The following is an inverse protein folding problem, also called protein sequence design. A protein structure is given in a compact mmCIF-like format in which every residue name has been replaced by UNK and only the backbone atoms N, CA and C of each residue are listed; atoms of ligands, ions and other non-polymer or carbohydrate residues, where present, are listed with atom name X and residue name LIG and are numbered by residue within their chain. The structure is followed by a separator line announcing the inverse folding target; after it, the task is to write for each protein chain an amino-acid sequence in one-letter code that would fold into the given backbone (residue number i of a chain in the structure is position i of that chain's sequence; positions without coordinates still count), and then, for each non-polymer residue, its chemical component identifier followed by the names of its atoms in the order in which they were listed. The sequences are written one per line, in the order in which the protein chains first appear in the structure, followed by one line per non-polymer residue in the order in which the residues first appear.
data_IF_753379785435
#
_entry.id   IF_753379785435
#
_cell.length_a   1.000
_cell.length_b   1.000
_cell.length_c   1.000
_cell.angle_alpha   90.00
_cell.angle_beta   90.00
_cell.angle_gamma   90.00
#
_symmetry.space_group_name_H-M   'P 1'
#
loop_
_entity.id
_entity.type
_entity.pdbx_description
1 polymer ?
#
# COMPACT_ATOMS: atom_id res chain seq x y z
N UNK A 1 -18.16 -23.40 53.68
CA UNK A 1 -19.78 -23.02 54.26
C UNK A 1 -20.03 -22.87 51.98
N UNK A 2 -20.64 -23.61 51.62
CA UNK A 2 -21.27 -23.50 50.22
C UNK A 2 -22.06 -22.71 49.88
N UNK A 3 -22.48 -22.16 48.64
CA UNK A 3 -23.19 -21.39 48.29
C UNK A 3 -22.71 -20.30 47.37
N UNK A 4 -23.22 -20.04 46.16
CA UNK A 4 -24.17 -20.22 44.64
C UNK A 4 -23.92 -19.98 43.20
N UNK A 5 -23.94 -21.08 42.22
CA UNK A 5 -23.76 -21.06 41.02
C UNK A 5 -25.40 -19.71 40.82
N UNK A 6 -24.30 -18.57 40.02
CA UNK A 6 -25.79 -18.30 38.73
C UNK A 6 -25.73 -18.90 37.57
N UNK A 7 -26.86 -19.77 37.40
CA UNK A 7 -26.90 -19.53 35.82
C UNK A 7 -27.32 -19.20 34.63
N UNK A 8 -26.72 -18.78 33.41
CA UNK A 8 -26.88 -18.14 32.22
C UNK A 8 -28.00 -17.99 31.36
N UNK A 9 -28.07 -17.20 30.62
CA UNK A 9 -29.38 -16.95 30.01
C UNK A 9 -28.81 -16.24 28.64
N UNK A 10 -29.18 -17.38 27.10
CA UNK A 10 -28.72 -16.70 26.17
C UNK A 10 -29.25 -15.92 25.80
N UNK A 11 -29.13 -14.88 24.62
CA UNK A 11 -29.73 -14.19 23.50
C UNK A 11 -28.75 -13.90 22.14
N UNK A 12 -29.05 -14.44 20.78
CA UNK A 12 -28.54 -13.98 19.74
C UNK A 12 -26.95 -14.17 19.25
N UNK A 13 -26.76 -15.15 18.48
CA UNK A 13 -25.75 -15.49 17.86
C UNK A 13 -25.45 -13.87 16.85
N UNK A 14 -24.45 -12.63 17.62
CA UNK A 14 -23.64 -12.16 16.87
C UNK A 14 -22.90 -12.99 16.43
N UNK A 15 -22.98 -13.23 14.94
CA UNK A 15 -21.72 -13.67 14.24
C UNK A 15 -20.83 -12.40 14.69
N UNK A 16 -20.09 -12.54 15.73
CA UNK A 16 -18.62 -11.88 15.52
C UNK A 16 -17.68 -12.44 14.66
N UNK A 17 -17.54 -11.49 13.43
CA UNK A 17 -16.42 -12.01 13.07
C UNK A 17 -14.87 -10.91 13.94
N UNK A 18 -15.08 -12.21 14.10
CA UNK A 18 -13.61 -12.30 15.28
C UNK A 18 -12.55 -12.09 14.21
N UNK A 19 -11.85 -10.53 14.34
CA UNK A 19 -11.28 -10.38 13.67
C UNK A 19 -9.76 -11.28 14.56
N UNK A 20 -9.60 -12.24 14.33
CA UNK A 20 -8.65 -13.02 14.19
C UNK A 20 -7.01 -12.66 14.14
N UNK A 21 -7.30 -11.90 15.54
CA UNK A 21 -5.82 -11.27 15.70
C UNK A 21 -4.54 -12.16 14.73
N UNK A 22 -3.91 -11.44 13.59
CA UNK A 22 -2.89 -11.66 12.66
C UNK A 22 -2.13 -11.90 13.93
N UNK A 23 -1.86 -13.48 14.42
CA UNK A 23 -0.22 -13.99 15.24
C UNK A 23 0.26 -14.31 14.76
N UNK A 24 1.31 -14.39 13.59
CA UNK A 24 2.17 -14.66 13.20
C UNK A 24 4.38 -14.65 13.77
N UNK A 25 4.61 -15.18 14.06
CA UNK A 25 5.88 -14.73 14.23
C UNK A 25 6.77 -13.82 12.87
N UNK A 26 7.35 -13.08 13.50
CA UNK A 26 8.41 -11.99 12.22
C UNK A 26 8.69 -13.16 11.51
N UNK A 27 9.21 -14.53 11.41
CA UNK A 27 9.74 -15.16 10.50
C UNK A 27 8.86 -16.00 9.69
N UNK A 28 7.25 -16.08 10.06
CA UNK A 28 6.55 -16.58 9.26
C UNK A 28 5.80 -15.77 8.63
N UNK A 29 5.72 -14.46 9.04
CA UNK A 29 5.25 -13.65 8.21
C UNK A 29 6.21 -12.94 6.87
N UNK A 30 7.50 -12.79 7.43
CA UNK A 30 8.56 -12.69 6.20
C UNK A 30 8.46 -13.42 5.44
N UNK A 31 8.34 -15.06 5.13
CA UNK A 31 8.23 -16.38 5.00
C UNK A 31 6.87 -15.93 3.68
N UNK A 32 5.55 -15.67 4.10
CA UNK A 32 4.52 -15.65 3.93
C UNK A 32 5.03 -14.58 2.96
N UNK A 33 5.43 -13.41 2.86
CA UNK A 33 5.54 -12.16 2.02
C UNK A 33 6.45 -12.97 0.72
N UNK A 34 7.71 -13.32 1.32
CA UNK A 34 8.81 -13.78 0.09
C UNK A 34 7.63 -14.76 -0.92
N UNK A 35 6.89 -15.99 -0.24
CA UNK A 35 6.08 -16.67 -1.22
C UNK A 35 5.18 -16.21 -2.07
N UNK A 36 4.44 -14.53 -1.49
CA UNK A 36 3.55 -14.48 -2.50
C UNK A 36 3.93 -13.47 -3.65
N UNK A 37 5.40 -13.12 -3.64
CA UNK A 37 5.72 -11.98 -4.70
C UNK A 37 7.00 -13.06 -5.24
N UNK A 38 6.91 -14.48 -4.90
CA UNK A 38 7.10 -15.37 -5.96
C UNK A 38 6.10 -16.17 -6.78
N UNK A 39 5.10 -16.58 -5.93
CA UNK A 39 3.50 -16.84 -6.85
C UNK A 39 3.20 -15.55 -7.59
N UNK A 40 3.58 -14.38 -7.25
CA UNK A 40 2.93 -13.00 -8.34
C UNK A 40 3.88 -12.66 -9.38
N UNK A 41 5.41 -13.12 -9.34
CA UNK A 41 6.03 -13.06 -10.17
C UNK A 41 5.77 -14.63 -11.43
N UNK A 42 5.27 -15.71 -10.70
CA UNK A 42 5.27 -16.54 -11.82
C UNK A 42 4.02 -16.18 -12.43
N UNK A 43 2.91 -15.40 -11.72
CA UNK A 43 1.82 -15.50 -12.25
C UNK A 43 1.32 -14.45 -13.30
N UNK A 44 2.32 -13.49 -13.49
CA UNK A 44 2.60 -12.62 -14.64
C UNK A 44 3.40 -12.95 -15.54
N UNK A 45 4.13 -14.11 -15.57
CA UNK A 45 4.94 -14.69 -16.69
C UNK A 45 3.54 -16.19 -17.12
N UNK A 46 2.97 -16.37 -16.15
CA UNK A 46 1.48 -17.02 -16.70
C UNK A 46 0.65 -16.75 -17.52
N UNK A 47 0.49 -15.45 -17.53
CA UNK A 47 -0.81 -14.81 -18.00
C UNK A 47 -0.03 -13.89 -19.30
N UNK A 48 1.28 -13.50 -19.74
CA UNK A 48 1.95 -13.75 -20.88
C UNK A 48 2.15 -14.64 -22.13
N UNK A 49 1.29 -15.81 -21.72
CA UNK A 49 1.50 -17.38 -21.87
C UNK A 49 0.00 -18.34 -21.56
N UNK A 50 -0.67 -18.12 -23.06
CA UNK A 50 -2.04 -18.98 -22.90
C UNK A 50 -1.62 -20.35 -22.79
N UNK A 51 -0.16 -21.07 -22.74
CA UNK A 51 -0.51 -22.48 -22.85
C UNK A 51 0.16 -22.40 -21.21
N UNK A 52 -0.11 -21.92 -20.42
CA UNK A 52 0.33 -21.83 -18.72
C UNK A 52 -1.27 -21.31 -18.38
N UNK A 53 -2.03 -21.88 -19.16
CA UNK A 53 -3.42 -21.13 -18.55
C UNK A 53 -4.01 -22.10 -17.10
N UNK A 54 -3.35 -23.42 -17.23
CA UNK A 54 -3.46 -24.35 -15.95
C UNK A 54 -2.67 -23.83 -15.06
N UNK A 55 -1.27 -23.55 -15.12
CA UNK A 55 -0.65 -23.03 -13.81
C UNK A 55 -0.56 -22.03 -13.36
N UNK A 56 -1.53 -21.13 -14.27
CA UNK A 56 -1.71 -19.58 -13.96
C UNK A 56 -3.16 -19.74 -12.49
N UNK A 57 -4.08 -20.71 -12.77
CA UNK A 57 -5.33 -21.20 -11.75
C UNK A 57 -4.70 -21.94 -10.43
N UNK A 58 -3.40 -22.99 -11.17
CA UNK A 58 -3.01 -23.68 -9.62
C UNK A 58 -2.32 -21.78 -8.69
N UNK A 59 -1.51 -21.58 -9.23
CA UNK A 59 -0.92 -20.51 -8.62
C UNK A 59 -1.76 -19.23 -7.91
N UNK A 60 -3.06 -19.22 -8.89
CA UNK A 60 -3.93 -18.49 -8.09
C UNK A 60 -4.72 -18.88 -6.64
N UNK A 61 -4.74 -20.24 -6.92
CA UNK A 61 -5.36 -20.75 -6.04
C UNK A 61 -4.75 -20.99 -4.67
N UNK A 62 -3.60 -20.96 -5.23
CA UNK A 62 -1.97 -21.13 -3.97
C UNK A 62 -1.86 -20.09 -3.15
N UNK A 63 -1.88 -18.91 -3.69
CA UNK A 63 -2.43 -16.83 -3.37
C UNK A 63 -3.84 -17.16 -2.39
N UNK A 64 -4.31 -18.17 -2.88
CA UNK A 64 -6.01 -17.86 -2.19
C UNK A 64 -5.39 -18.71 -0.56
N UNK A 65 -5.01 -20.04 -0.68
CA UNK A 65 -5.22 -20.90 0.48
C UNK A 65 -3.87 -20.25 1.23
N UNK A 66 -3.23 -19.99 1.00
CA UNK A 66 -2.22 -18.83 1.73
C UNK A 66 -2.76 -17.69 2.42
N UNK A 67 -4.04 -17.55 2.44
CA UNK A 67 -4.55 -16.26 2.82
C UNK A 67 -5.12 -14.92 1.78
N UNK A 68 -4.83 -15.03 1.02
CA UNK A 68 -4.76 -14.73 -0.43
C UNK A 68 -4.14 -12.74 -0.39
N UNK A 69 -4.88 -11.74 -1.20
CA UNK A 69 -4.43 -10.62 -1.07
C UNK A 69 -4.22 -9.97 0.21
N UNK A 70 -5.39 -9.91 0.94
CA UNK A 70 -5.68 -9.20 2.10
C UNK A 70 -4.73 -9.42 3.34
N UNK A 71 -4.55 -11.23 3.30
CA UNK A 71 -3.48 -11.46 4.48
C UNK A 71 -1.75 -10.91 3.98
N UNK A 72 -1.46 -11.13 2.63
CA UNK A 72 -0.30 -10.00 2.16
C UNK A 72 -0.38 -9.19 2.63
N UNK A 73 -1.29 -8.11 2.39
CA UNK A 73 -0.86 -6.72 2.94
C UNK A 73 -1.35 -6.36 4.22
N UNK A 74 -2.15 -7.44 5.33
CA UNK A 74 -1.96 -7.44 6.69
C UNK A 74 -0.09 -7.83 7.31
N UNK A 75 -0.10 -8.75 6.98
CA UNK A 75 1.59 -9.28 6.84
C UNK A 75 2.63 -8.18 6.38
N UNK A 76 2.46 -7.49 5.66
CA UNK A 76 3.28 -6.42 4.99
C UNK A 76 3.09 -5.07 5.58
N UNK A 77 2.18 -4.73 5.80
CA UNK A 77 1.90 -3.86 7.21
C UNK A 77 2.29 -3.73 8.43
N UNK A 78 2.24 -5.24 8.81
CA UNK A 78 2.97 -5.56 10.14
C UNK A 78 4.77 -5.43 9.91
N UNK A 79 4.81 -5.38 9.14
CA UNK A 79 6.81 -5.73 8.27
C UNK A 79 6.82 -4.22 8.14
N UNK A 80 5.84 -3.14 7.90
CA UNK A 80 6.31 -1.53 7.61
C UNK A 80 6.22 -1.00 8.60
N UNK A 81 5.58 -1.60 10.10
CA UNK A 81 5.44 -0.57 11.57
C UNK A 81 6.60 0.32 11.86
N UNK A 82 6.17 1.21 12.98
CA UNK A 82 7.08 2.24 13.05
C UNK A 82 8.28 1.45 13.60
N UNK A 83 8.00 0.46 14.39
CA UNK A 83 9.34 -0.46 15.06
C UNK A 83 10.41 -1.40 13.91
N UNK A 84 10.01 -1.35 12.46
CA UNK A 84 10.27 -1.97 11.26
C UNK A 84 10.74 -1.75 10.14
N UNK A 85 10.61 0.16 9.77
CA UNK A 85 10.98 0.43 8.78
C UNK A 85 10.21 2.21 8.26
N UNK A 86 8.81 1.95 8.99
CA UNK A 86 8.31 3.30 9.14
C UNK A 86 7.62 3.51 7.95
N UNK A 87 6.71 4.66 8.03
CA UNK A 87 6.21 5.59 6.83
C UNK A 87 7.21 6.45 6.07
N UNK A 88 7.12 6.42 4.36
CA UNK A 88 7.26 6.74 3.68
C UNK A 88 7.77 8.38 4.22
N UNK A 89 6.38 8.96 4.64
CA UNK A 89 6.14 10.36 4.64
C UNK A 89 7.06 10.84 5.72
N UNK A 90 7.15 10.31 6.44
CA UNK A 90 8.27 10.92 7.61
C UNK A 90 9.89 11.51 6.91
N UNK A 91 10.43 10.90 6.37
CA UNK A 91 11.31 10.60 5.67
C UNK A 91 11.44 11.84 4.63
N UNK A 92 10.21 11.80 4.05
CA UNK A 92 10.02 13.01 3.12
C UNK A 92 9.82 14.06 3.18
N UNK A 93 9.40 14.63 4.59
CA UNK A 93 9.11 15.56 5.55
C UNK A 93 10.56 16.04 6.16
N UNK A 94 11.19 15.24 6.48
CA UNK A 94 12.49 15.59 7.04
C UNK A 94 13.47 15.95 5.63
N UNK A 95 13.13 15.36 4.73
CA UNK A 95 14.44 15.81 3.30
C UNK A 95 13.77 17.13 3.38
N UNK A 96 12.52 17.36 2.73
CA UNK A 96 11.80 18.80 2.40
C UNK A 96 11.86 19.99 3.07
N UNK A 97 12.06 19.59 4.47
CA UNK A 97 12.87 20.43 5.62
C UNK A 97 14.07 21.09 5.90
N UNK A 98 15.07 19.66 5.71
CA UNK A 98 16.44 19.93 5.15
C UNK A 98 16.57 21.03 4.19
N UNK A 99 16.33 20.65 2.90
CA UNK A 99 16.40 21.01 1.78
C UNK A 99 15.83 22.30 1.55
N UNK A 100 14.58 22.52 2.04
CA UNK A 100 14.34 24.02 2.24
C UNK A 100 14.69 24.81 3.25
N UNK A 101 15.72 24.39 4.00
CA UNK A 101 16.40 25.33 5.69
C UNK A 101 14.90 25.42 6.31
N UNK A 102 13.93 24.78 6.25
CA UNK A 102 12.87 24.83 7.54
C UNK A 102 11.79 25.86 6.94
N UNK A 103 12.19 26.22 5.78
CA UNK A 103 11.20 27.41 4.89
C UNK A 103 9.82 26.95 3.79
N UNK A 104 9.77 25.24 4.37
CA UNK A 104 9.12 25.09 3.17
C UNK A 104 7.38 24.99 3.62
N UNK A 105 6.82 25.13 4.99
CA UNK A 105 5.55 25.40 5.11
C UNK A 105 5.33 27.27 5.25
N UNK A 106 5.90 27.65 4.48
CA UNK A 106 6.30 29.27 4.40
C UNK A 106 6.30 29.78 2.55
N UNK A 107 6.18 28.18 1.88
CA UNK A 107 5.30 28.40 0.80
C UNK A 107 3.80 29.26 0.21
N UNK A 108 3.81 29.77 -0.51
CA UNK A 108 2.37 30.39 -0.71
C UNK A 108 1.34 29.74 -1.10
N UNK A 109 1.67 28.10 -1.98
CA UNK A 109 0.84 27.15 -2.43
C UNK A 109 1.52 25.70 -1.90
N UNK A 110 0.40 25.61 -1.18
CA UNK A 110 0.48 24.00 -0.51
C UNK A 110 1.76 22.91 -1.83
N UNK A 111 1.93 22.06 -1.46
CA UNK A 111 3.19 21.02 -2.30
C UNK A 111 1.90 20.12 -2.20
N UNK A 112 1.44 19.64 -3.53
CA UNK A 112 1.00 19.02 -4.17
C UNK A 112 1.79 17.16 -4.05
N UNK A 113 1.35 16.09 -3.19
CA UNK A 113 2.06 15.02 -2.81
C UNK A 113 0.97 14.01 -3.61
N UNK A 114 0.98 12.93 -4.49
CA UNK A 114 0.90 11.76 -5.00
C UNK A 114 1.46 10.52 -3.94
N UNK A 115 0.66 9.99 -3.29
CA UNK A 115 1.07 8.61 -2.34
C UNK A 115 0.69 7.84 -3.13
N UNK A 116 1.02 6.87 -3.38
CA UNK A 116 1.20 5.81 -4.03
C UNK A 116 1.78 4.85 -2.86
N UNK A 117 0.74 3.51 -2.85
CA UNK A 117 0.50 2.56 -2.14
C UNK A 117 0.48 2.87 -0.65
N UNK A 118 -0.35 3.82 -0.85
CA UNK A 118 -0.55 4.67 1.09
C UNK A 118 -1.17 3.61 1.76
N UNK A 119 -0.64 3.10 2.96
CA UNK A 119 -1.07 2.63 3.90
C UNK A 119 -1.98 3.12 4.87
N UNK A 120 -1.97 4.23 4.78
CA UNK A 120 -2.58 4.85 6.55
C UNK A 120 -3.09 6.27 5.39
N UNK A 121 -4.38 6.90 5.45
CA UNK A 121 -5.21 8.25 5.26
C UNK A 121 -4.20 9.60 5.25
N UNK A 122 -3.83 9.16 6.68
CA UNK A 122 -3.60 10.33 7.59
C UNK A 122 -2.14 10.74 7.32
N UNK A 123 -1.20 9.90 6.78
CA UNK A 123 -0.04 10.06 6.63
C UNK A 123 0.52 11.61 6.94
N UNK A 124 0.00 12.11 6.21
CA UNK A 124 0.17 13.99 5.98
C UNK A 124 -0.50 14.78 6.55
N UNK A 125 -1.40 14.64 8.00
CA UNK A 125 -2.48 14.97 7.80
C UNK A 125 -1.84 16.43 8.96
N UNK A 126 -0.65 16.09 9.99
CA UNK A 126 0.11 16.90 10.45
C UNK A 126 0.37 17.90 9.75
N UNK A 127 0.73 17.90 8.46
CA UNK A 127 1.59 19.05 7.48
C UNK A 127 0.31 19.52 6.33
N UNK A 128 -0.80 19.63 6.90
CA UNK A 128 -2.22 19.77 5.93
C UNK A 128 -2.53 21.65 6.09
N UNK A 129 -1.36 22.25 6.24
CA UNK A 129 -0.98 23.75 6.33
C UNK A 129 -0.42 23.51 5.06
N UNK A 130 0.54 23.18 4.43
CA UNK A 130 1.28 23.14 3.34
C UNK A 130 1.74 21.98 2.35
N UNK A 131 1.08 20.92 2.85
CA UNK A 131 0.83 19.58 2.27
C UNK A 131 -0.55 19.83 1.48
N UNK A 132 -0.98 18.82 0.30
CA UNK A 132 -2.22 18.35 -0.20
C UNK A 132 -1.80 17.01 -0.71
N UNK A 133 -2.31 16.19 0.07
CA UNK A 133 -1.89 15.09 -0.50
C UNK A 133 -2.48 14.31 -0.74
N UNK A 134 -2.78 13.48 -2.20
CA UNK A 134 -3.79 12.49 -2.33
C UNK A 134 -3.51 10.82 -2.44
N UNK A 135 -3.85 10.12 -1.57
CA UNK A 135 -3.56 8.83 -1.39
C UNK A 135 -4.05 8.57 -2.11
N UNK A 136 -3.87 7.03 -2.76
CA UNK A 136 -4.12 5.90 -3.71
C UNK A 136 -3.10 4.73 -3.20
N UNK A 137 -3.91 3.67 -3.79
CA UNK A 137 -3.62 2.36 -4.12
C UNK A 137 -4.13 1.03 -4.15
N UNK A 138 -3.64 0.33 -4.88
CA UNK A 138 -4.50 -0.67 -5.71
C UNK A 138 -5.72 -1.70 -5.05
N UNK A 139 -5.25 -2.13 -3.96
CA UNK A 139 -6.41 -2.85 -3.20
C UNK A 139 -6.76 -1.79 -1.53
N UNK A 140 -7.08 -0.65 -1.38
CA UNK A 140 -6.89 0.03 -0.75
C UNK A 140 -7.83 -0.65 0.86
N UNK A 141 -6.80 -0.44 1.99
CA UNK A 141 -7.45 -1.08 3.40
C UNK A 141 -8.13 0.02 4.01
N UNK A 142 -8.43 1.21 3.51
CA UNK A 142 -9.13 2.32 4.02
C UNK A 142 -9.73 2.78 3.34
N UNK A 143 -11.42 3.25 3.51
CA UNK A 143 -12.25 4.04 2.04
C UNK A 143 -11.42 5.45 1.99
N UNK A 144 -11.00 6.22 2.98
CA UNK A 144 -10.16 7.59 2.28
C UNK A 144 -8.82 7.28 1.67
N UNK A 145 -8.05 6.08 1.35
CA UNK A 145 -7.46 6.11 0.24
C UNK A 145 -7.99 5.62 -1.26
N UNK A 146 -7.70 6.13 -2.30
CA UNK A 146 -8.68 6.25 -2.97
C UNK A 146 -8.12 4.94 -3.98
N UNK A 147 -8.66 4.05 -4.85
CA UNK A 147 -8.74 2.55 -5.21
C UNK A 147 -8.18 3.32 -6.60
N UNK A 148 -6.36 3.26 -7.23
CA UNK A 148 -6.45 3.16 -8.33
C UNK A 148 -5.28 3.21 -8.75
N UNK A 149 -5.01 1.89 -10.35
CA UNK A 149 -3.72 1.57 -10.62
C UNK A 149 -3.00 2.89 -10.93
N UNK A 150 -1.91 3.33 -10.65
CA UNK A 150 -0.44 4.10 -10.81
C UNK A 150 -0.75 4.34 -12.56
N UNK A 151 -0.47 2.95 -13.30
CA UNK A 151 0.20 2.80 -14.02
C UNK A 151 -1.39 2.99 -15.59
N UNK A 152 -2.66 3.07 -14.95
CA UNK A 152 -3.36 3.53 -15.58
C UNK A 152 -4.01 5.00 -15.04
N UNK A 153 -3.27 5.49 -14.52
CA UNK A 153 -3.59 6.77 -14.85
C UNK A 153 -3.25 7.82 -15.75
N UNK A 154 -4.50 8.27 -16.11
CA UNK A 154 -4.01 9.66 -17.49
C UNK A 154 -2.97 10.57 -16.64
N UNK A 155 -2.60 11.09 -17.16
CA UNK A 155 -1.89 12.23 -17.18
C UNK A 155 -2.67 13.18 -16.86
N UNK A 156 -2.85 14.26 -15.57
CA UNK A 156 -3.41 15.11 -15.10
C UNK A 156 -3.24 15.87 -16.16
N UNK A 157 -3.97 17.01 -16.17
CA UNK A 157 -4.15 18.35 -16.84
C UNK A 157 -2.90 19.35 -15.81
N UNK A 158 -2.56 20.41 -16.65
CA UNK A 158 -1.00 20.75 -16.19
C UNK A 158 -1.31 21.48 -14.49
N UNK A 159 -2.33 22.06 -14.40
CA UNK A 159 -2.39 22.27 -12.59
C UNK A 159 -2.96 21.54 -12.31
N UNK A 160 -3.00 20.16 -12.38
CA UNK A 160 -3.66 19.21 -11.22
C UNK A 160 -2.35 18.37 -11.29
N UNK A 161 -1.05 18.68 -11.84
CA UNK A 161 0.32 18.00 -11.62
C UNK A 161 0.62 18.14 -10.00
N UNK A 162 1.46 16.82 -9.92
CA UNK A 162 1.50 16.89 -8.36
C UNK A 162 3.36 17.10 -8.79
N UNK A 163 3.79 17.78 -7.12
CA UNK A 163 4.77 18.45 -7.03
C UNK A 163 5.79 17.29 -6.30
N UNK A 164 5.48 16.06 -5.90
CA UNK A 164 5.99 15.15 -5.40
C UNK A 164 5.48 13.65 -5.60
N UNK A 165 5.47 12.89 -6.20
CA UNK A 165 5.28 11.56 -6.35
C UNK A 165 6.09 10.44 -5.25
N UNK A 166 5.33 10.03 -4.09
CA UNK A 166 5.92 9.06 -3.05
C UNK A 166 5.43 7.92 -3.82
N UNK A 167 6.66 6.83 -3.98
CA UNK A 167 6.41 5.78 -3.76
C UNK A 167 7.08 4.73 -3.34
N UNK A 168 7.22 4.30 -2.19
CA UNK A 168 7.57 3.56 -1.36
C UNK A 168 7.28 1.89 -1.65
N UNK A 169 8.16 1.44 -1.66
CA UNK A 169 8.04 -0.09 -2.10
C UNK A 169 7.11 -0.60 -3.42
N UNK A 170 6.73 0.26 -4.05
CA UNK A 170 5.48 -0.42 -5.03
C UNK A 170 5.77 -0.98 -5.82
N UNK A 171 6.93 -0.68 -6.26
CA UNK A 171 7.64 -1.50 -7.58
C UNK A 171 8.10 -2.84 -6.79
N UNK A 172 8.26 -3.26 -5.60
CA UNK A 172 8.74 -4.39 -5.55
C UNK A 172 7.45 -5.40 -5.83
N UNK A 173 6.22 -5.17 -6.14
CA UNK A 173 5.04 -5.50 -5.86
C UNK A 173 4.93 -5.73 -7.48
N UNK A 174 5.13 -5.15 -8.40
CA UNK A 174 5.47 -5.13 -9.94
C UNK A 174 5.45 -6.76 -10.28
N UNK A 175 5.29 -7.42 -10.92
CA UNK A 175 5.51 -9.21 -11.21
C UNK A 175 6.25 -8.88 -12.28
N UNK A 176 5.86 -8.26 -13.39
CA UNK A 176 6.55 -8.57 -14.59
C UNK A 176 7.96 -7.16 -14.70
N UNK A 177 9.12 -7.64 -15.30
CA UNK A 177 10.24 -6.53 -15.69
C UNK A 177 9.43 -5.49 -16.41
N UNK A 178 8.84 -5.72 -17.98
CA UNK A 178 8.28 -4.57 -18.22
C UNK A 178 7.77 -3.64 -17.81
N UNK A 179 6.67 -3.93 -17.01
CA UNK A 179 6.16 -2.93 -16.13
C UNK A 179 6.53 -2.12 -15.49
N UNK A 180 7.59 -2.65 -14.35
CA UNK A 180 8.67 -2.04 -13.83
C UNK A 180 8.99 -0.66 -14.64
N UNK A 181 9.85 -1.17 -15.63
CA UNK A 181 10.03 0.19 -16.90
C UNK A 181 9.15 0.93 -16.99
N UNK A 182 7.91 0.84 -17.34
CA UNK A 182 6.68 1.67 -17.45
C UNK A 182 6.31 2.66 -16.40
N UNK A 183 6.49 2.26 -14.89
CA UNK A 183 6.45 2.92 -13.80
C UNK A 183 7.64 4.34 -14.34
N UNK A 184 8.39 4.46 -14.78
CA UNK A 184 9.12 5.52 -14.77
C UNK A 184 8.74 6.40 -15.93
N UNK A 185 7.90 5.74 -16.86
CA UNK A 185 7.00 7.15 -17.94
C UNK A 185 5.81 7.02 -17.27
N UNK A 186 5.44 6.53 -16.55
CA UNK A 186 4.12 7.15 -15.49
C UNK A 186 4.07 7.95 -14.84
N UNK A 187 5.64 7.80 -14.07
CA UNK A 187 5.61 8.92 -13.20
C UNK A 187 6.59 10.20 -13.56
N UNK A 188 6.72 10.38 -14.76
CA UNK A 188 6.98 11.57 -15.94
C UNK A 188 5.99 12.56 -16.20
N UNK A 189 5.01 11.48 -16.65
CA UNK A 189 3.81 12.08 -17.10
C UNK A 189 2.55 13.03 -15.74
N UNK A 190 3.23 12.74 -14.58
CA UNK A 190 2.43 12.76 -13.38
C UNK A 190 2.97 14.16 -12.67
N UNK A 191 4.17 14.31 -12.57
CA UNK A 191 5.30 15.48 -12.37
C UNK A 191 4.70 16.16 -13.48
N UNK A 192 5.22 17.42 -12.56
CA UNK A 192 5.82 18.71 -13.61
C UNK A 192 7.00 18.50 -14.37
N UNK A 193 7.00 18.56 -15.33
CA UNK A 193 8.19 18.76 -16.33
C UNK A 193 9.31 19.84 -16.00
N UNK A 194 10.20 19.83 -15.26
CA UNK A 194 11.38 20.95 -15.71
C UNK A 194 11.63 20.35 -16.46
N UNK A 195 11.96 21.35 -17.77
CA UNK A 195 12.51 21.85 -19.14
C UNK A 195 13.70 22.31 -18.10
N UNK A 196 14.57 21.36 -18.69
CA UNK A 196 16.24 22.42 -18.24
C UNK A 196 16.76 23.01 -19.41
#
# INVERSE_FOLDING_TARGET
MAKKQKKKWPITTRVQHTDAKFKHSRVETARLIRKFHVLNKELAKCKADPQLAKREREITKEMEDIGGLDWYQKASKLGQSKARGGDSSKWLIQTLNSHCNGLVDQCSKPVKVLDIGAVAPDNYQPYSSWITAKPIDLNPQHPAIEKQDFLLMKPPAKDDKFDIVCLSLVINFVGDPKDRGTVNKSMNALLYSVAM
#
